data_IF_946405570119
#
_entry.id   IF_946405570119
#
_cell.length_a   1.000
_cell.length_b   1.000
_cell.length_c   1.000
_cell.angle_alpha   90.00
_cell.angle_beta   90.00
_cell.angle_gamma   90.00
#
_symmetry.space_group_name_H-M   'P 1'
#
loop_
_entity.id
_entity.type
_entity.pdbx_description
1 polymer ?
#
# COMPACT_ATOMS: atom_id res chain seq x y z
N UNK A 1 20.70 -10.59 -24.57
CA UNK A 1 20.96 -11.16 -22.94
C UNK A 1 22.35 -12.20 -23.31
N UNK A 2 23.19 -11.85 -22.19
CA UNK A 2 24.26 -13.09 -22.41
C UNK A 2 23.91 -14.09 -21.84
N UNK A 3 23.84 -15.33 -22.97
CA UNK A 3 23.29 -16.64 -22.59
C UNK A 3 21.78 -17.23 -23.45
N UNK A 4 21.12 -16.20 -23.72
CA UNK A 4 19.97 -16.38 -24.75
C UNK A 4 20.20 -16.07 -26.16
N UNK A 5 20.09 -16.59 -26.98
CA UNK A 5 19.28 -16.33 -28.09
C UNK A 5 18.40 -15.47 -28.67
N UNK A 6 18.30 -15.06 -29.78
CA UNK A 6 16.66 -14.78 -30.45
C UNK A 6 16.28 -16.49 -31.31
N UNK A 7 15.08 -16.52 -31.08
CA UNK A 7 14.63 -18.08 -31.16
C UNK A 7 13.63 -17.80 -32.43
N UNK A 8 13.56 -18.15 -33.48
CA UNK A 8 12.73 -18.54 -34.08
C UNK A 8 11.67 -19.52 -34.24
N UNK A 9 10.28 -19.68 -34.26
CA UNK A 9 9.12 -20.89 -33.87
C UNK A 9 8.62 -20.75 -34.86
N UNK A 10 7.97 -21.68 -35.16
CA UNK A 10 7.16 -21.91 -36.39
C UNK A 10 5.67 -21.85 -36.06
N UNK A 11 4.55 -21.00 -36.98
CA UNK A 11 3.25 -21.08 -36.47
C UNK A 11 2.53 -22.59 -35.94
N UNK A 12 2.87 -23.72 -36.44
CA UNK A 12 2.66 -25.06 -36.44
C UNK A 12 3.02 -25.39 -34.94
N UNK A 13 4.49 -25.05 -34.59
CA UNK A 13 5.45 -25.09 -32.96
C UNK A 13 4.34 -24.13 -32.14
N UNK A 14 4.10 -23.26 -32.42
CA UNK A 14 3.40 -21.93 -31.41
C UNK A 14 1.97 -22.41 -31.30
N UNK A 15 1.24 -22.87 -32.23
CA UNK A 15 -0.38 -23.39 -31.79
C UNK A 15 -0.06 -24.62 -31.24
N UNK A 16 1.22 -25.55 -31.06
CA UNK A 16 0.80 -26.84 -30.45
C UNK A 16 1.35 -26.92 -29.08
N UNK A 17 2.05 -25.87 -28.51
CA UNK A 17 2.86 -25.21 -27.42
C UNK A 17 1.86 -24.43 -26.53
N UNK A 18 0.52 -24.31 -27.52
CA UNK A 18 -0.06 -23.26 -26.37
C UNK A 18 0.15 -21.64 -26.37
N UNK A 19 1.18 -21.18 -27.51
CA UNK A 19 1.88 -20.16 -27.11
C UNK A 19 0.71 -18.89 -27.46
N UNK A 20 0.52 -18.08 -26.42
CA UNK A 20 -0.25 -16.56 -26.14
C UNK A 20 0.48 -15.31 -26.03
N UNK A 21 0.38 -14.42 -26.56
CA UNK A 21 0.97 -13.11 -26.34
C UNK A 21 0.04 -12.06 -26.04
N UNK A 22 0.24 -11.22 -25.15
CA UNK A 22 -0.55 -10.04 -24.57
C UNK A 22 0.41 -8.61 -24.82
N UNK A 23 -0.57 -7.65 -24.95
CA UNK A 23 0.25 -5.90 -25.65
C UNK A 23 0.50 -5.77 -23.94
N UNK A 24 1.79 -5.47 -23.69
CA UNK A 24 1.80 -4.25 -22.96
C UNK A 24 1.52 -3.00 -22.68
N UNK A 25 0.41 -2.54 -22.12
CA UNK A 25 -0.16 -1.38 -22.30
C UNK A 25 -0.35 -0.76 -20.63
N UNK A 26 -0.75 0.60 -20.72
CA UNK A 26 -0.94 1.48 -19.55
C UNK A 26 -2.16 0.89 -18.88
N UNK A 27 -2.11 0.46 -17.99
CA UNK A 27 -3.39 0.17 -17.21
C UNK A 27 -3.38 0.92 -15.52
N UNK A 28 -4.39 1.07 -15.24
CA UNK A 28 -4.78 1.27 -14.02
C UNK A 28 -4.43 0.03 -12.62
N UNK A 29 -3.33 -0.25 -11.85
CA UNK A 29 -3.00 -1.38 -11.18
C UNK A 29 -3.36 -0.83 -9.27
N UNK A 30 -4.14 -1.89 -9.14
CA UNK A 30 -4.62 -1.48 -7.72
C UNK A 30 -3.73 -2.88 -7.04
N UNK A 31 -3.74 -2.83 -5.59
CA UNK A 31 -3.51 -3.78 -5.22
C UNK A 31 -4.13 -3.79 -3.80
N UNK A 32 -3.87 -4.82 -3.30
CA UNK A 32 -4.64 -4.92 -1.66
C UNK A 32 -2.96 -5.11 -0.47
N UNK A 33 -3.42 -4.04 0.17
CA UNK A 33 -1.99 -3.85 1.96
C UNK A 33 -3.00 -5.19 2.66
N UNK A 34 -2.42 -6.13 2.77
CA UNK A 34 -3.08 -6.77 4.37
C UNK A 34 -2.43 -7.04 5.12
N UNK A 35 -3.30 -6.26 6.30
CA UNK A 35 -2.54 -5.18 7.59
C UNK A 35 -3.43 -6.54 8.77
N UNK A 36 -2.59 -6.91 9.58
CA UNK A 36 -3.48 -7.51 11.09
C UNK A 36 -3.18 -6.31 12.16
N UNK A 37 -4.40 -5.91 12.87
CA UNK A 37 -4.69 -5.17 13.83
C UNK A 37 -5.37 -5.51 14.86
N UNK A 38 -6.17 -4.27 15.96
CA UNK A 38 -7.49 -4.49 16.63
C UNK A 38 -8.22 -3.38 16.78
N UNK A 39 -9.44 -3.47 17.33
CA UNK A 39 -10.44 -2.05 17.66
C UNK A 39 -9.46 -1.80 18.28
N UNK A 40 -9.51 -0.16 18.54
CA UNK A 40 -8.51 0.65 19.10
C UNK A 40 -9.10 0.89 20.45
N UNK A 41 -8.46 0.65 21.62
CA UNK A 41 -8.48 1.40 22.63
C UNK A 41 -7.20 2.18 23.00
N UNK A 42 -7.69 3.49 23.26
CA UNK A 42 -6.26 4.39 23.39
C UNK A 42 -6.94 5.69 24.00
N UNK A 43 -6.67 5.46 25.57
CA UNK A 43 -6.89 6.56 26.37
C UNK A 43 -5.58 7.09 26.45
N UNK A 44 -4.25 7.54 26.09
CA UNK A 44 -3.78 7.84 25.75
C UNK A 44 -3.75 9.04 24.70
N UNK A 45 -4.47 9.08 23.43
CA UNK A 45 -4.35 9.88 22.62
C UNK A 45 -6.33 10.56 23.38
N UNK A 46 -6.93 10.07 23.60
CA UNK A 46 -7.98 10.89 24.41
C UNK A 46 -7.66 11.72 25.10
N UNK A 47 -6.50 11.06 26.34
CA UNK A 47 -6.32 12.20 27.77
C UNK A 47 -5.49 13.48 26.99
N UNK A 48 -4.71 12.70 25.82
CA UNK A 48 -4.18 14.29 25.25
C UNK A 48 -5.01 14.73 24.18
N UNK A 49 -6.23 14.76 23.72
CA UNK A 49 -6.75 15.37 23.20
C UNK A 49 -7.62 16.64 24.23
N UNK A 50 -7.59 16.15 25.13
CA UNK A 50 -8.32 16.61 26.44
C UNK A 50 -7.40 17.63 26.81
N UNK A 51 -5.86 17.28 27.09
CA UNK A 51 -5.13 18.06 27.47
C UNK A 51 -5.28 19.53 26.70
N UNK A 52 -5.21 18.63 25.35
CA UNK A 52 -4.68 20.27 24.15
C UNK A 52 -6.86 21.35 24.15
N UNK A 53 -7.15 20.22 24.18
CA UNK A 53 -9.05 21.31 24.51
C UNK A 53 -8.99 21.70 25.40
N UNK A 54 -8.42 21.45 26.66
CA UNK A 54 -7.82 22.06 28.13
C UNK A 54 -7.41 23.28 27.95
N UNK A 55 -6.36 22.90 27.52
CA UNK A 55 -5.54 24.31 26.52
C UNK A 55 -5.81 25.55 26.17
N UNK A 56 -6.23 25.18 24.76
CA UNK A 56 -7.38 26.12 24.43
C UNK A 56 -8.21 26.89 25.17
N UNK A 57 -8.92 26.12 25.82
CA UNK A 57 -10.18 26.86 26.61
C UNK A 57 -9.32 28.52 27.78
N UNK A 58 -7.82 27.47 28.31
CA UNK A 58 -7.76 28.20 29.15
C UNK A 58 -7.15 29.31 28.22
N UNK A 59 -6.37 29.13 27.45
CA UNK A 59 -5.51 30.40 26.47
C UNK A 59 -6.93 31.47 25.93
N UNK A 60 -7.96 31.29 25.69
CA UNK A 60 -9.29 31.84 24.67
C UNK A 60 -9.79 32.79 26.37
N UNK A 61 -9.69 32.34 27.60
CA UNK A 61 -10.11 32.88 28.93
C UNK A 61 -9.32 33.75 29.20
N UNK A 62 -7.76 33.85 28.64
CA UNK A 62 -7.10 35.36 29.27
C UNK A 62 -6.45 35.61 27.40
N UNK A 63 -7.43 35.63 26.46
CA UNK A 63 -6.95 36.41 25.45
C UNK A 63 -7.35 37.97 25.55
N UNK A 64 -8.14 38.76 26.59
CA UNK A 64 -8.16 40.04 26.77
C UNK A 64 -7.41 40.44 27.64
N UNK A 65 -6.99 39.46 28.51
CA UNK A 65 -5.43 40.25 29.45
C UNK A 65 -4.81 41.11 29.32
N UNK A 66 -4.16 41.85 30.20
CA UNK A 66 -3.67 43.39 29.75
C UNK A 66 -1.66 42.48 29.81
N UNK A 67 -1.71 41.29 30.60
CA UNK A 67 -0.40 41.12 30.86
C UNK A 67 0.21 40.09 29.89
N UNK A 68 1.54 40.80 29.16
CA UNK A 68 1.58 39.61 27.73
C UNK A 68 2.36 38.31 28.18
N UNK A 69 2.68 38.19 29.73
CA UNK A 69 3.45 37.33 30.30
C UNK A 69 2.23 35.73 30.44
N UNK A 70 0.92 36.58 30.06
CA UNK A 70 -0.27 35.35 30.65
C UNK A 70 -0.34 34.75 28.73
N UNK A 71 -0.29 35.93 28.06
CA UNK A 71 -0.56 35.11 26.69
C UNK A 71 0.41 34.24 26.61
N UNK A 72 1.79 34.52 27.01
CA UNK A 72 2.86 33.71 26.52
C UNK A 72 2.77 31.95 27.03
N UNK A 73 2.59 32.38 28.18
CA UNK A 73 2.50 31.09 29.37
C UNK A 73 1.05 30.28 28.32
N UNK A 74 -0.23 30.66 28.39
CA UNK A 74 -0.55 30.08 27.57
C UNK A 74 -0.72 29.51 26.12
N UNK A 75 -0.15 30.40 25.65
CA UNK A 75 0.58 29.86 24.09
C UNK A 75 1.56 28.76 24.25
N UNK A 76 2.23 28.70 24.95
CA UNK A 76 3.12 27.95 25.42
C UNK A 76 2.53 26.36 25.98
N UNK A 77 1.69 26.55 26.56
CA UNK A 77 0.80 25.14 26.44
C UNK A 77 -0.08 24.55 26.13
N UNK A 78 -0.72 25.69 24.37
CA UNK A 78 -1.24 25.00 23.26
C UNK A 78 -0.29 24.05 22.37
N UNK A 79 0.66 24.90 22.39
CA UNK A 79 1.58 24.26 21.67
C UNK A 79 2.60 22.70 21.97
N UNK A 80 2.88 23.21 23.41
CA UNK A 80 3.36 21.65 24.21
C UNK A 80 2.05 20.51 23.83
N UNK A 81 0.50 20.76 23.99
CA UNK A 81 -0.21 20.00 24.22
C UNK A 81 -0.39 19.50 22.34
N UNK A 82 -0.06 20.15 21.41
CA UNK A 82 -0.12 19.77 20.07
C UNK A 82 1.20 19.23 19.75
N UNK A 83 1.86 20.03 20.38
CA UNK A 83 3.29 18.50 19.82
C UNK A 83 2.99 17.35 20.22
N UNK A 84 2.51 16.80 21.80
CA UNK A 84 1.96 15.73 22.01
C UNK A 84 1.34 15.13 21.26
N UNK A 85 0.08 15.87 20.53
CA UNK A 85 -0.82 15.02 19.80
C UNK A 85 -0.12 14.94 18.20
N UNK A 86 1.18 15.55 17.72
CA UNK A 86 1.61 15.08 16.90
C UNK A 86 2.56 14.01 16.80
N UNK A 87 2.88 14.24 18.29
CA UNK A 87 3.81 12.73 18.43
C UNK A 87 2.81 11.84 18.33
N UNK A 88 1.60 11.65 18.84
CA UNK A 88 0.85 11.00 18.92
C UNK A 88 -0.05 10.18 17.84
N UNK A 89 0.87 10.91 16.45
CA UNK A 89 0.79 10.73 15.37
C UNK A 89 -0.51 11.33 14.55
N UNK A 90 -1.08 12.89 15.17
CA UNK A 90 -1.99 13.51 14.26
C UNK A 90 -1.21 14.49 13.44
N UNK A 91 -1.65 14.62 12.72
CA UNK A 91 -1.57 15.49 11.94
C UNK A 91 -2.04 17.04 12.09
N UNK A 92 -1.44 18.14 11.46
CA UNK A 92 -2.12 19.05 12.04
C UNK A 92 -3.37 19.78 11.87
N UNK A 93 -4.21 19.10 10.31
CA UNK A 93 -5.39 19.03 10.14
C UNK A 93 -6.53 18.73 10.91
N UNK A 94 -5.90 16.85 11.24
CA UNK A 94 -7.06 16.40 12.20
C UNK A 94 -6.51 17.15 13.89
N UNK A 95 -5.65 17.94 14.26
CA UNK A 95 -5.68 18.33 15.24
C UNK A 95 -6.49 19.93 15.54
N UNK A 96 -6.67 20.28 14.63
CA UNK A 96 -7.75 21.82 14.29
C UNK A 96 -9.35 21.14 14.07
N UNK A 97 -9.54 19.68 13.45
CA UNK A 97 -10.81 19.54 13.64
C UNK A 97 -11.12 18.88 15.07
N UNK A 98 -9.97 18.52 15.96
CA UNK A 98 -10.88 18.97 17.10
C UNK A 98 -11.04 19.87 18.07
N UNK A 99 -10.21 21.07 17.45
CA UNK A 99 -10.47 22.03 18.25
C UNK A 99 -12.02 22.76 18.66
N UNK A 100 -12.67 22.47 17.16
CA UNK A 100 -13.90 22.84 17.41
C UNK A 100 -14.68 22.12 18.18
N UNK A 101 -14.96 20.66 19.07
CA UNK A 101 -15.42 19.77 19.18
C UNK A 101 -15.57 20.36 20.68
N UNK A 102 -16.62 20.27 21.92
CA UNK A 102 -16.86 20.32 22.70
C UNK A 102 -16.39 19.30 23.76
N UNK A 103 -16.08 18.31 23.02
CA UNK A 103 -15.18 16.83 23.86
C UNK A 103 -14.71 16.09 22.89
N UNK A 104 -13.07 15.42 23.04
CA UNK A 104 -12.96 14.37 23.02
C UNK A 104 -13.55 12.89 22.31
N UNK A 105 -13.01 12.13 21.14
CA UNK A 105 -14.20 11.48 20.53
C UNK A 105 -14.33 10.30 21.56
N UNK A 106 -15.25 10.00 22.27
CA UNK A 106 -15.32 8.69 23.17
C UNK A 106 -15.13 7.49 22.59
N UNK A 107 -15.16 7.43 21.19
CA UNK A 107 -14.99 6.37 20.49
C UNK A 107 -13.29 5.68 20.74
N UNK A 108 -12.39 6.39 21.26
CA UNK A 108 -11.51 5.74 21.83
C UNK A 108 -11.32 4.84 22.75
N UNK A 109 -12.84 5.72 23.63
CA UNK A 109 -12.63 4.89 24.60
C UNK A 109 -13.77 3.88 25.27
N UNK A 110 -14.84 4.10 24.04
CA UNK A 110 -16.23 3.23 24.59
C UNK A 110 -16.59 3.08 22.47
N UNK A 111 -16.89 1.53 22.58
CA UNK A 111 -16.64 0.85 21.48
C UNK A 111 -18.75 0.97 21.23
N UNK A 112 -19.33 2.07 21.38
CA UNK A 112 -20.80 1.94 21.78
C UNK A 112 -21.48 2.23 20.09
N UNK A 113 -23.20 1.54 20.28
CA UNK A 113 -23.58 1.51 19.17
C UNK A 113 -23.84 3.03 18.88
N UNK A 114 -24.04 3.30 17.53
CA UNK A 114 -24.39 4.42 16.79
C UNK A 114 -23.59 5.53 16.37
N UNK A 115 -22.00 4.75 16.70
CA UNK A 115 -20.94 6.23 15.69
C UNK A 115 -19.52 5.23 15.72
N UNK A 116 -18.59 5.28 15.07
CA UNK A 116 -17.52 4.79 14.49
C UNK A 116 -16.72 4.59 15.24
N UNK A 117 -15.64 3.22 14.88
CA UNK A 117 -14.57 2.78 15.98
C UNK A 117 -13.40 3.24 15.29
N UNK A 118 -11.96 3.39 15.90
CA UNK A 118 -10.84 3.28 15.33
C UNK A 118 -10.39 2.06 15.21
N UNK A 119 -9.39 1.68 13.98
CA UNK A 119 -9.15 0.05 13.89
C UNK A 119 -7.36 0.62 14.11
N UNK A 120 -6.51 -0.12 14.06
CA UNK A 120 -5.28 -0.13 14.47
C UNK A 120 -4.78 -1.02 13.55
N UNK A 121 -4.18 -0.89 12.53
CA UNK A 121 -4.08 -2.00 11.70
C UNK A 121 -1.94 -2.02 11.39
N UNK A 122 -1.23 -2.66 11.07
CA UNK A 122 0.00 -2.83 11.56
C UNK A 122 0.32 -2.68 9.55
N UNK A 123 1.03 -2.39 8.91
CA UNK A 123 1.46 -2.47 7.97
C UNK A 123 3.49 -2.45 7.83
N UNK A 124 4.05 -3.04 7.27
CA UNK A 124 5.39 -3.14 6.97
C UNK A 124 6.08 -2.35 6.05
N UNK A 125 7.53 -1.60 6.48
CA UNK A 125 8.10 -0.49 6.25
C UNK A 125 8.21 -1.06 4.82
N UNK A 126 7.61 -1.61 4.00
CA UNK A 126 7.94 -1.62 2.50
C UNK A 126 7.06 -1.41 1.50
N UNK A 127 5.87 -1.45 2.54
CA UNK A 127 4.53 -1.11 2.31
C UNK A 127 4.22 0.42 2.28
N UNK A 128 4.85 1.30 2.91
CA UNK A 128 4.41 2.84 3.54
C UNK A 128 4.13 3.59 2.34
N UNK A 129 5.05 3.25 1.14
CA UNK A 129 4.70 4.40 0.39
C UNK A 129 3.62 4.35 -0.82
N UNK A 130 2.82 3.13 -0.27
CA UNK A 130 1.38 2.83 -0.84
C UNK A 130 0.17 2.59 -0.08
N UNK A 131 0.61 3.17 1.01
CA UNK A 131 -0.20 3.69 2.15
C UNK A 131 -0.55 5.11 2.30
N UNK A 132 -1.89 5.60 2.18
CA UNK A 132 -2.23 7.24 2.17
C UNK A 132 -3.37 7.61 2.99
N UNK A 133 -3.47 8.78 3.84
CA UNK A 133 -4.83 8.82 4.30
C UNK A 133 -5.95 9.16 3.20
N UNK A 134 -7.30 8.26 3.49
CA UNK A 134 -8.17 8.72 2.33
C UNK A 134 -8.15 7.44 1.54
N UNK A 135 -7.75 6.53 1.35
CA UNK A 135 -7.37 5.06 1.28
C UNK A 135 -8.71 4.52 1.76
N UNK A 136 -9.79 3.03 0.85
CA UNK A 136 -10.73 2.57 1.87
C UNK A 136 -10.23 1.13 1.66
N UNK A 137 -10.54 0.62 3.19
CA UNK A 137 -10.11 -0.34 4.12
C UNK A 137 -11.56 -1.33 4.00
N UNK A 138 -11.39 -2.72 3.77
CA UNK A 138 -12.08 -3.43 4.35
C UNK A 138 -11.68 -4.42 5.46
N UNK A 139 -12.54 -4.19 6.63
CA UNK A 139 -12.09 -4.94 8.03
C UNK A 139 -13.36 -6.53 7.73
N UNK A 140 -12.42 -7.27 8.68
CA UNK A 140 -12.95 -8.62 9.00
C UNK A 140 -12.37 -9.23 10.39
N UNK A 141 -13.42 -9.89 10.94
CA UNK A 141 -12.43 -10.20 12.03
C UNK A 141 -13.58 -11.40 12.08
N UNK A 142 -12.90 -12.28 13.16
CA UNK A 142 -13.22 -13.88 13.16
C UNK A 142 -14.48 -14.22 14.34
N UNK A 143 -15.09 -12.99 14.98
CA UNK A 143 -15.69 -12.78 15.65
C UNK A 143 -17.63 -12.64 15.08
N UNK A 144 -16.94 -12.31 13.33
CA UNK A 144 -18.30 -11.75 12.59
C UNK A 144 -17.71 -13.23 11.25
N UNK A 145 -17.76 -14.38 10.83
CA UNK A 145 -17.49 -14.76 9.71
C UNK A 145 -18.20 -13.89 8.41
N UNK A 146 -17.68 -14.25 7.22
CA UNK A 146 -18.24 -13.56 6.10
C UNK A 146 -18.66 -12.29 6.15
N UNK A 147 -18.63 -11.46 7.33
CA UNK A 147 -19.05 -9.81 7.41
C UNK A 147 -18.26 -9.04 6.97
N UNK A 148 -17.79 -8.16 6.28
CA UNK A 148 -17.23 -7.19 5.80
C UNK A 148 -17.57 -5.46 6.57
N UNK A 149 -16.40 -5.15 7.12
CA UNK A 149 -16.88 -3.32 7.43
C UNK A 149 -16.17 -2.99 6.94
N UNK A 150 -16.39 -1.90 6.38
CA UNK A 150 -15.57 -0.63 5.44
C UNK A 150 -15.52 0.62 6.04
N UNK A 151 -14.23 0.93 6.05
CA UNK A 151 -13.95 2.17 6.80
C UNK A 151 -12.59 2.26 5.87
N UNK A 152 -12.19 3.82 6.41
CA UNK A 152 -11.27 5.18 5.87
C UNK A 152 -9.90 5.18 6.19
N UNK A 153 -8.69 4.74 5.96
CA UNK A 153 -7.46 5.25 6.59
C UNK A 153 -7.65 6.74 6.73
N UNK A 154 -7.53 7.32 8.35
CA UNK A 154 -7.34 8.41 8.38
C UNK A 154 -6.09 8.96 8.71
N UNK A 155 -4.97 8.16 9.25
CA UNK A 155 -3.59 8.31 9.56
C UNK A 155 -2.69 7.82 9.55
N UNK A 156 -1.64 7.53 9.47
CA UNK A 156 -0.08 6.35 9.55
C UNK A 156 0.90 7.51 10.86
N UNK A 157 0.75 6.34 11.46
CA UNK A 157 1.33 7.22 12.88
C UNK A 157 3.12 7.08 11.91
N UNK A 158 3.42 8.52 12.62
CA UNK A 158 4.99 9.18 11.92
C UNK A 158 6.15 8.36 12.76
N UNK A 159 6.35 7.08 14.03
CA UNK A 159 7.10 6.72 14.19
C UNK A 159 7.18 4.89 13.75
N UNK A 160 8.05 4.72 13.03
CA UNK A 160 7.95 3.12 12.80
C UNK A 160 8.43 2.51 14.43
N UNK A 161 8.32 1.19 14.44
CA UNK A 161 8.29 0.47 15.78
C UNK A 161 9.54 -0.50 14.94
N UNK A 162 10.68 -0.14 15.57
CA UNK A 162 12.21 -0.43 15.80
C UNK A 162 12.21 -2.21 15.66
N UNK A 163 11.35 -2.69 16.40
CA UNK A 163 11.11 -4.08 16.87
C UNK A 163 10.76 -5.05 15.44
N UNK A 164 9.18 -4.03 14.86
CA UNK A 164 8.70 -5.01 14.16
C UNK A 164 8.83 -4.35 12.85
N UNK A 165 9.49 -3.28 12.61
CA UNK A 165 9.66 -2.65 11.37
C UNK A 165 8.44 -2.75 10.58
N UNK A 166 6.95 -1.96 11.68
CA UNK A 166 6.06 -1.80 11.07
C UNK A 166 5.44 -0.14 11.72
N UNK A 167 4.45 -0.11 11.08
CA UNK A 167 3.77 1.40 11.50
C UNK A 167 2.12 0.87 11.74
N UNK A 168 1.88 1.74 12.77
CA UNK A 168 0.53 2.14 12.79
C UNK A 168 0.03 2.77 11.56
N UNK A 169 -1.58 2.18 11.21
CA UNK A 169 -2.77 2.57 10.38
C UNK A 169 -3.43 3.05 10.96
N UNK A 170 -4.45 4.32 10.79
CA UNK A 170 -5.68 4.27 11.76
C UNK A 170 -6.78 4.28 10.56
N UNK A 171 -7.70 3.42 11.02
CA UNK A 171 -8.68 2.86 9.79
C UNK A 171 -9.86 3.80 10.94
N UNK A 172 -11.01 4.35 10.32
CA UNK A 172 -12.14 4.91 11.00
C UNK A 172 -13.05 3.94 10.40
N UNK A 173 -14.10 3.24 11.26
CA UNK A 173 -15.00 2.03 10.69
C UNK A 173 -16.44 2.80 11.33
N UNK A 174 -17.58 2.74 10.21
CA UNK A 174 -18.47 3.09 11.14
C UNK A 174 -18.97 1.66 11.97
N UNK A 175 -19.56 2.31 13.23
CA UNK A 175 -19.83 0.69 14.07
C UNK A 175 -21.41 1.24 14.39
N UNK A 176 -22.52 1.45 13.32
CA UNK A 176 -24.17 1.52 14.01
C UNK A 176 -24.62 0.80 14.89
N UNK A 177 -24.27 -0.69 14.44
CA UNK A 177 -24.51 -1.89 15.62
C UNK A 177 -23.85 -1.63 16.76
N UNK A 178 -22.46 -1.25 17.22
CA UNK A 178 -21.82 -1.65 18.02
C UNK A 178 -21.20 -2.76 18.29
N UNK A 179 -21.35 -3.89 16.89
CA UNK A 179 -20.17 -4.95 16.96
C UNK A 179 -19.02 -4.99 17.12
N UNK A 180 -18.10 -4.12 16.44
CA UNK A 180 -16.84 -3.63 16.68
C UNK A 180 -16.64 -3.45 18.33
N UNK A 181 -16.24 -4.43 19.01
CA UNK A 181 -15.82 -4.25 20.22
C UNK A 181 -14.53 -3.82 20.93
N UNK A 182 -14.22 -3.23 21.30
CA UNK A 182 -12.57 -2.52 22.12
C UNK A 182 -12.06 -4.27 21.68
N UNK A 183 -10.16 -3.66 21.79
CA UNK A 183 -9.62 -4.94 21.61
C UNK A 183 -9.84 -5.44 20.48
N UNK A 184 -10.85 -5.89 20.06
CA UNK A 184 -11.12 -7.30 18.85
C UNK A 184 -10.09 -7.32 17.99
N UNK A 185 -9.71 -8.27 17.84
CA UNK A 185 -8.33 -8.28 16.09
C UNK A 185 -9.06 -8.53 14.93
N UNK A 186 -8.74 -8.00 14.26
CA UNK A 186 -9.28 -7.37 12.83
C UNK A 186 -8.32 -7.81 11.68
N UNK A 187 -8.26 -7.97 10.69
CA UNK A 187 -7.46 -8.09 9.62
C UNK A 187 -8.18 -7.14 8.62
N UNK A 188 -7.21 -6.22 7.95
CA UNK A 188 -7.66 -4.64 7.24
C UNK A 188 -6.66 -5.20 5.52
N UNK A 189 -8.02 -4.58 4.69
CA UNK A 189 -7.73 -5.04 3.13
C UNK A 189 -7.57 -3.61 3.14
N UNK A 190 -6.43 -2.88 2.88
CA UNK A 190 -6.44 -1.53 2.59
C UNK A 190 -6.62 -1.58 0.78
N UNK A 191 -7.42 -1.04 0.00
CA UNK A 191 -7.60 -0.77 -1.42
C UNK A 191 -6.11 0.18 -1.83
N UNK A 192 -5.56 0.24 -2.09
CA UNK A 192 -4.07 0.69 -2.59
C UNK A 192 -4.16 0.97 -3.80
N UNK A 193 -3.59 2.51 -4.58
CA UNK A 193 -3.54 2.69 -6.12
C UNK A 193 -2.21 3.16 -6.97
N UNK A 194 -1.59 2.19 -7.77
CA UNK A 194 -0.84 2.39 -8.06
C UNK A 194 -0.45 3.45 -9.18
N UNK A 195 -1.72 3.98 -9.28
CA UNK A 195 -2.08 4.81 -10.76
C UNK A 195 -1.65 4.06 -12.15
N UNK A 196 -2.01 4.58 -12.86
CA UNK A 196 -1.24 4.49 -14.13
C UNK A 196 0.23 4.03 -14.46
N UNK A 197 0.37 2.79 -14.53
CA UNK A 197 1.36 1.94 -14.58
C UNK A 197 1.70 1.34 -16.42
N UNK A 198 2.71 1.34 -16.82
CA UNK A 198 2.71 0.22 -18.05
C UNK A 198 3.04 -1.06 -16.83
N UNK A 199 1.60 -2.12 -17.68
CA UNK A 199 1.55 -3.21 -17.12
C UNK A 199 2.29 -4.34 -17.70
N UNK A 200 2.73 -5.12 -16.80
CA UNK A 200 3.33 -6.62 -17.64
C UNK A 200 2.68 -7.85 -16.98
N UNK A 201 2.06 -8.85 -17.75
CA UNK A 201 1.59 -9.59 -17.38
C UNK A 201 1.91 -10.77 -16.27
N UNK A 202 1.53 -11.25 -15.48
CA UNK A 202 2.12 -11.78 -14.34
C UNK A 202 2.48 -13.12 -15.02
N UNK A 203 1.83 -13.75 -16.18
CA UNK A 203 2.61 -14.91 -16.86
C UNK A 203 3.49 -14.52 -17.46
N UNK A 204 3.80 -13.58 -18.12
CA UNK A 204 4.28 -12.82 -19.28
C UNK A 204 6.01 -13.27 -18.38
N UNK A 205 6.18 -12.98 -16.85
CA UNK A 205 7.32 -13.06 -15.96
C UNK A 205 7.84 -13.91 -16.25
N UNK A 206 9.45 -14.42 -16.80
CA UNK A 206 9.99 -15.38 -16.05
C UNK A 206 11.17 -14.78 -15.31
N UNK A 207 11.59 -15.79 -13.85
CA UNK A 207 11.97 -15.25 -12.65
C UNK A 207 12.88 -16.50 -12.11
N UNK A 208 14.02 -16.22 -12.95
CA UNK A 208 15.05 -17.28 -12.41
C UNK A 208 15.88 -16.95 -11.10
N UNK A 209 15.59 -16.20 -9.83
CA UNK A 209 16.55 -15.45 -9.20
C UNK A 209 17.28 -14.97 -9.26
N UNK A 210 17.91 -14.67 -10.13
CA UNK A 210 19.35 -14.26 -10.41
C UNK A 210 18.98 -12.72 -11.93
N UNK A 211 17.80 -12.64 -12.34
CA UNK A 211 17.28 -11.83 -13.57
C UNK A 211 15.79 -12.54 -13.82
N UNK A 212 15.50 -11.17 -13.95
CA UNK A 212 14.02 -11.29 -13.89
C UNK A 212 13.53 -11.05 -16.31
N UNK A 213 13.29 -11.86 -16.77
CA UNK A 213 12.75 -12.10 -18.03
C UNK A 213 11.78 -11.82 -18.51
N UNK A 214 11.58 -11.49 -20.11
CA UNK A 214 10.29 -11.96 -20.82
C UNK A 214 10.70 -12.15 -22.59
N UNK A 215 9.75 -12.89 -23.39
CA UNK A 215 10.03 -13.02 -24.77
C UNK A 215 8.77 -12.46 -25.08
N UNK A 216 9.65 -11.57 -26.05
CA UNK A 216 9.34 -10.61 -26.89
C UNK A 216 8.54 -10.77 -28.53
N UNK A 217 7.46 -11.16 -28.68
CA UNK A 217 7.48 -11.18 -30.36
C UNK A 217 7.21 -10.31 -31.09
N UNK A 218 8.40 -10.13 -31.73
CA UNK A 218 8.91 -9.25 -32.49
C UNK A 218 8.08 -9.83 -34.27
N UNK A 219 6.80 -10.79 -34.46
CA UNK A 219 6.52 -10.94 -35.28
C UNK A 219 6.97 -11.89 -36.11
N UNK A 220 6.63 -12.75 -37.14
CA UNK A 220 7.06 -13.95 -38.16
C UNK A 220 7.41 -14.77 -37.13
N UNK A 221 7.03 -15.11 -36.38
CA UNK A 221 7.90 -16.44 -35.26
C UNK A 221 8.98 -16.05 -34.32
N UNK A 222 9.90 -14.70 -34.48
CA UNK A 222 10.93 -14.46 -34.06
C UNK A 222 10.72 -14.04 -32.39
N UNK A 223 11.07 -14.76 -31.45
CA UNK A 223 10.65 -14.39 -30.41
C UNK A 223 12.48 -13.72 -29.62
N UNK A 224 11.97 -12.89 -29.02
CA UNK A 224 13.70 -12.51 -28.78
C UNK A 224 13.39 -12.54 -26.77
N UNK A 225 14.53 -12.89 -26.05
CA UNK A 225 14.26 -12.66 -24.31
C UNK A 225 15.10 -11.43 -24.16
N UNK A 226 14.05 -10.52 -23.44
CA UNK A 226 14.59 -9.16 -22.91
C UNK A 226 14.37 -9.01 -21.07
N UNK A 227 15.56 -8.74 -20.80
CA UNK A 227 15.25 -8.35 -19.38
C UNK A 227 14.65 -7.24 -18.81
N UNK A 228 14.40 -7.70 -17.54
CA UNK A 228 13.29 -6.41 -17.30
C UNK A 228 13.34 -6.11 -15.72
N UNK A 229 12.71 -4.84 -15.77
CA UNK A 229 12.99 -4.56 -14.42
C UNK A 229 11.13 -4.38 -13.94
N UNK A 230 10.57 -5.07 -12.94
CA UNK A 230 9.66 -4.80 -12.80
C UNK A 230 9.29 -4.44 -11.10
N UNK A 231 8.76 -3.53 -10.84
CA UNK A 231 7.91 -3.38 -9.64
C UNK A 231 7.04 -4.36 -8.72
N UNK A 232 5.80 -4.14 -8.18
CA UNK A 232 4.98 -4.33 -7.72
C UNK A 232 3.87 -5.51 -8.11
N UNK A 233 3.35 -6.24 -7.79
CA UNK A 233 2.24 -7.06 -8.31
C UNK A 233 0.75 -6.66 -8.20
N UNK A 234 0.05 -6.49 -9.01
CA UNK A 234 -1.41 -5.95 -8.62
C UNK A 234 -2.12 -5.98 -10.09
N UNK A 235 -3.45 -6.72 -9.58
CA UNK A 235 -4.18 -7.12 -10.64
C UNK A 235 -3.73 -8.30 -11.87
N UNK A 236 -2.95 -9.05 -10.93
CA UNK A 236 -2.57 -10.17 -12.48
C UNK A 236 -1.55 -9.46 -12.98
N UNK A 237 -0.78 -8.76 -12.93
CA UNK A 237 0.37 -7.64 -13.49
C UNK A 237 1.09 -7.32 -12.88
N UNK A 238 2.40 -7.15 -13.24
CA UNK A 238 3.75 -5.94 -12.69
C UNK A 238 3.67 -5.09 -12.85
N UNK A 239 4.05 -3.64 -12.20
CA UNK A 239 4.55 -2.84 -12.87
C UNK A 239 5.83 -2.80 -13.75
N UNK A 240 5.80 -2.76 -14.65
CA UNK A 240 6.99 -2.62 -15.63
C UNK A 240 7.41 -1.26 -15.63
N UNK A 241 8.83 -0.74 -14.97
CA UNK A 241 10.14 -0.24 -14.61
C UNK A 241 10.76 0.39 -15.97
N UNK A 242 11.10 -0.71 -16.66
CA UNK A 242 12.36 -0.72 -18.17
C UNK A 242 12.19 -2.21 -18.65
N UNK A 243 12.58 -2.35 -20.05
CA UNK A 243 12.51 -3.39 -20.42
C UNK A 243 11.88 -3.66 -21.90
N UNK A 244 10.73 -3.51 -21.61
CA UNK A 244 9.47 -3.26 -22.80
C UNK A 244 8.79 -1.98 -22.89
N UNK A 245 8.40 -2.22 -24.68
CA UNK A 245 7.68 -0.41 -24.42
C UNK A 245 6.19 -1.02 -24.27
N UNK A 246 5.71 0.07 -24.32
CA UNK A 246 4.01 0.27 -24.40
C UNK A 246 3.97 -0.21 -26.19
N UNK A 247 2.59 -0.72 -26.44
CA UNK A 247 2.51 -1.77 -27.67
C UNK A 247 3.10 -2.80 -27.77
N UNK A 248 4.24 -3.16 -27.52
CA UNK A 248 5.35 -5.20 -27.47
C UNK A 248 4.48 -5.85 -26.97
N UNK A 249 4.25 -6.95 -28.02
CA UNK A 249 3.72 -8.17 -27.51
C UNK A 249 4.88 -8.94 -26.62
N UNK A 250 4.16 -9.16 -25.62
CA UNK A 250 5.00 -10.37 -24.69
C UNK A 250 4.29 -11.70 -24.53
N UNK A 251 5.35 -12.73 -24.32
CA UNK A 251 4.44 -14.00 -24.61
C UNK A 251 3.75 -14.15 -23.24
N UNK A 252 2.77 -14.76 -22.57
CA UNK A 252 2.36 -15.21 -21.30
C UNK A 252 1.67 -16.55 -21.13
N UNK A 253 2.45 -17.29 -22.14
CA UNK A 253 2.15 -18.93 -21.49
C UNK A 253 3.68 -19.99 -22.56
N UNK A 254 3.88 -20.55 -22.15
CA UNK A 254 4.61 -21.56 -22.74
C UNK A 254 6.61 -20.62 -22.52
N UNK A 255 6.30 -20.04 -21.57
CA UNK A 255 7.89 -19.24 -21.20
C UNK A 255 8.70 -20.27 -21.09
N UNK A 256 8.82 -21.14 -20.19
CA UNK A 256 9.53 -22.14 -20.30
C UNK A 256 10.01 -23.04 -21.29
N UNK A 257 9.11 -23.53 -22.00
CA UNK A 257 9.33 -23.89 -23.20
C UNK A 257 10.81 -23.31 -23.98
N UNK A 258 10.23 -22.15 -24.42
CA UNK A 258 10.59 -21.00 -25.24
C UNK A 258 11.96 -20.76 -24.34
N UNK A 259 12.50 -20.90 -23.28
CA UNK A 259 13.54 -20.89 -22.67
C UNK A 259 14.45 -21.70 -22.81
N UNK A 260 14.00 -23.09 -22.35
CA UNK A 260 14.58 -24.21 -22.35
C UNK A 260 15.32 -24.60 -24.37
N UNK A 261 14.60 -24.29 -25.21
CA UNK A 261 14.60 -24.31 -26.48
C UNK A 261 15.96 -22.85 -27.11
N UNK A 262 15.67 -21.92 -26.22
CA UNK A 262 16.36 -20.64 -26.51
C UNK A 262 17.83 -20.80 -25.83
N UNK A 263 17.83 -21.66 -24.77
CA UNK A 263 19.44 -22.07 -23.88
C UNK A 263 19.96 -23.05 -24.83
N UNK A 264 19.10 -24.15 -25.24
CA UNK A 264 19.78 -25.04 -26.18
C UNK A 264 20.69 -24.79 -27.52
N UNK A 265 19.85 -23.50 -28.48
CA UNK A 265 20.31 -22.92 -29.53
C UNK A 265 21.60 -22.25 -29.38
N UNK A 266 21.35 -21.52 -27.96
CA UNK A 266 22.66 -20.75 -27.47
C UNK A 266 23.78 -22.02 -27.33
N UNK A 267 23.66 -22.94 -26.93
CA UNK A 267 24.84 -24.13 -26.59
C UNK A 267 25.10 -24.11 -27.78
N UNK A 268 24.71 -24.90 -29.23
CA UNK A 268 24.58 -25.07 -30.43
C UNK A 268 25.19 -24.16 -31.28
N UNK A 269 25.22 -22.95 -30.93
CA UNK A 269 25.95 -21.67 -31.89
C UNK A 269 27.32 -21.75 -31.62
N UNK A 270 28.07 -21.76 -33.03
CA UNK A 270 29.31 -21.87 -32.60
C UNK A 270 29.78 -19.97 -32.35
N UNK A 271 30.76 -20.35 -31.77
CA UNK A 271 31.27 -19.44 -31.14
C UNK A 271 32.22 -18.75 -32.12
N UNK A 272 31.67 -17.38 -32.55
CA UNK A 272 32.24 -16.42 -33.38
C UNK A 272 33.35 -15.65 -32.37
N UNK A 273 34.38 -16.67 -32.78
CA UNK A 273 35.37 -16.22 -32.20
C UNK A 273 36.28 -14.48 -32.29
N UNK A 274 36.15 -13.82 -31.64
CA UNK A 274 36.57 -12.34 -32.16
C UNK A 274 37.93 -12.52 -32.35
N UNK A 275 37.99 -12.46 -33.98
CA UNK A 275 39.61 -11.75 -34.07
C UNK A 275 39.66 -10.28 -33.78
#
# INVERSE_FOLDING_TARGET
VSGQASTVISAQKRQLIGMKTEAVARRRLKFTVRASGNVAYDPELYNAIMEHHSAMIARDKVKDSPWPDVHERADALVRSAALRLRQLGLSQAQIGAFTGRESAPENLLLGGPGGSVWVYAQIYEYEISSVRPGLEAEITTPAYPGRVFRGTVKAIDPNLSAETRSLRVRIEVPNPGGLLKLEMYVNAAIKADLGVALALPEGALLDSGARKLVFVDLGEGRIEPREVRVGREADGYYELLSGVREGEKVVTTANFLIDSESKLKSLVAPSKEKR
#
